data_IF_945717307081
#
_entry.id   IF_945717307081
#
_cell.length_a   1.000
_cell.length_b   1.000
_cell.length_c   1.000
_cell.angle_alpha   90.00
_cell.angle_beta   90.00
_cell.angle_gamma   90.00
#
_symmetry.space_group_name_H-M   'P 1'
#
loop_
_entity.id
_entity.type
_entity.pdbx_description
1 polymer ?
#
# COMPACT_ATOMS: atom_id res chain seq x y z
N UNK A 1 15.05 -29.02 -3.84
CA UNK A 1 15.06 -27.62 -4.63
C UNK A 1 13.45 -27.66 -3.63
N UNK A 2 13.25 -26.75 -2.39
CA UNK A 2 12.56 -26.92 -1.87
C UNK A 2 11.71 -25.86 -1.94
N UNK A 3 10.76 -25.22 -2.36
CA UNK A 3 9.67 -24.25 -2.52
C UNK A 3 8.96 -24.00 -1.01
N UNK A 4 9.70 -23.45 -0.17
CA UNK A 4 8.85 -24.02 1.18
C UNK A 4 8.66 -22.90 1.48
N UNK A 5 6.65 -22.37 1.88
CA UNK A 5 6.84 -21.56 2.26
C UNK A 5 7.41 -21.10 3.58
N UNK A 6 7.67 -19.76 3.64
CA UNK A 6 8.48 -18.94 4.62
C UNK A 6 6.93 -18.88 6.01
N UNK A 7 7.06 -19.72 6.79
CA UNK A 7 6.33 -19.38 7.83
C UNK A 7 6.96 -19.26 9.25
N UNK A 8 6.84 -18.99 10.21
CA UNK A 8 7.34 -18.91 11.84
C UNK A 8 6.17 -17.89 12.62
N UNK A 9 6.48 -18.47 14.14
CA UNK A 9 5.61 -17.72 15.27
C UNK A 9 6.66 -16.74 15.74
N UNK A 10 5.89 -15.91 16.46
CA UNK A 10 6.77 -15.29 17.49
C UNK A 10 5.74 -14.37 18.30
N UNK A 11 6.45 -14.11 19.17
CA UNK A 11 6.02 -12.96 20.08
C UNK A 11 6.69 -11.31 19.88
N UNK A 12 5.75 -10.72 19.77
CA UNK A 12 6.11 -8.96 19.80
C UNK A 12 6.12 -8.36 21.67
N UNK A 13 6.74 -7.12 21.07
CA UNK A 13 6.78 -6.82 22.30
C UNK A 13 5.92 -6.02 22.93
N UNK A 14 4.41 -6.10 22.21
CA UNK A 14 3.32 -5.34 23.15
C UNK A 14 2.46 -6.79 23.91
N UNK A 15 3.48 -7.94 23.59
CA UNK A 15 2.76 -9.43 24.19
C UNK A 15 1.95 -9.99 23.36
N UNK A 16 1.46 -9.76 22.20
CA UNK A 16 0.97 -9.96 21.41
C UNK A 16 1.51 -11.29 20.68
N UNK A 17 0.54 -12.68 20.76
CA UNK A 17 1.41 -14.15 20.02
C UNK A 17 0.75 -14.14 18.51
N UNK A 18 1.93 -14.11 17.73
CA UNK A 18 1.47 -14.08 16.13
C UNK A 18 2.48 -14.78 15.59
N UNK A 19 1.45 -14.90 14.21
CA UNK A 19 2.22 -16.07 12.88
C UNK A 19 2.06 -15.52 11.99
N UNK A 20 3.22 -15.66 11.14
CA UNK A 20 3.09 -15.02 9.59
C UNK A 20 3.54 -16.30 9.15
N UNK A 21 3.00 -15.86 7.29
CA UNK A 21 3.60 -16.82 6.39
C UNK A 21 3.87 -15.72 4.75
N UNK A 22 4.91 -16.41 4.17
CA UNK A 22 4.85 -15.59 2.90
C UNK A 22 4.74 -16.14 2.01
N UNK A 23 4.11 -15.42 0.64
CA UNK A 23 3.81 -16.03 -0.25
C UNK A 23 5.44 -16.27 -1.19
N UNK A 24 5.40 -17.50 -2.06
CA UNK A 24 6.74 -17.36 -3.19
C UNK A 24 6.38 -17.04 -4.91
N UNK A 25 5.62 -15.51 -4.63
CA UNK A 25 5.24 -14.78 -5.58
C UNK A 25 6.28 -13.46 -5.64
N UNK A 26 5.80 -12.88 -6.76
CA UNK A 26 6.75 -11.37 -6.94
C UNK A 26 5.57 -10.12 -7.15
N UNK A 27 5.44 -9.61 -6.58
CA UNK A 27 5.67 -9.20 -5.41
C UNK A 27 5.43 -10.02 -4.09
N UNK A 28 5.95 -10.04 -2.73
CA UNK A 28 5.75 -10.95 -2.13
C UNK A 28 5.09 -10.76 -0.94
N UNK A 29 3.55 -11.42 -0.74
CA UNK A 29 3.03 -11.14 0.31
C UNK A 29 3.47 -11.81 1.72
N UNK A 30 3.17 -11.09 2.82
CA UNK A 30 3.34 -11.55 3.80
C UNK A 30 2.13 -11.27 4.95
N UNK A 31 1.37 -12.40 5.20
CA UNK A 31 0.18 -12.47 6.43
C UNK A 31 0.93 -13.09 7.04
N UNK A 32 0.21 -11.69 8.12
CA UNK A 32 0.60 -11.61 9.60
C UNK A 32 -0.99 -11.86 10.26
N UNK A 33 -0.95 -12.93 11.70
CA UNK A 33 -1.79 -13.22 12.34
C UNK A 33 -1.58 -12.90 13.83
N UNK A 34 -2.36 -12.42 14.23
CA UNK A 34 -1.89 -11.95 15.85
C UNK A 34 -3.32 -12.47 16.84
N UNK A 35 -2.78 -12.60 18.23
CA UNK A 35 -4.07 -12.60 19.06
C UNK A 35 -2.95 -12.32 20.51
N UNK A 36 -3.93 -11.33 21.25
CA UNK A 36 -3.35 -10.46 22.25
C UNK A 36 -4.83 -10.91 23.23
N UNK A 37 -4.69 -11.35 24.16
CA UNK A 37 -5.77 -11.94 25.02
C UNK A 37 -6.74 -12.72 24.05
N UNK A 38 -8.36 -12.56 23.96
CA UNK A 38 -9.26 -12.85 23.38
C UNK A 38 -9.36 -12.25 22.08
N UNK A 39 -8.78 -11.19 21.81
CA UNK A 39 -8.55 -10.34 20.48
C UNK A 39 -7.85 -10.66 19.15
N UNK A 40 -8.46 -11.00 18.58
CA UNK A 40 -7.47 -11.51 17.28
C UNK A 40 -7.96 -10.52 15.85
N UNK A 41 -6.48 -10.64 15.17
CA UNK A 41 -6.27 -9.43 14.44
C UNK A 41 -5.68 -10.02 13.09
N UNK A 42 -5.45 -9.59 11.52
CA UNK A 42 -4.69 -10.23 10.69
C UNK A 42 -4.46 -9.14 9.75
N UNK A 43 -3.44 -9.19 9.37
CA UNK A 43 -3.18 -7.63 7.67
C UNK A 43 -1.81 -8.43 7.18
N UNK A 44 -2.10 -8.01 6.00
CA UNK A 44 -0.68 -8.11 5.08
C UNK A 44 0.00 -7.15 4.52
N UNK A 45 1.47 -7.45 4.17
CA UNK A 45 2.06 -6.49 4.16
C UNK A 45 2.77 -7.14 2.20
N UNK A 46 3.00 -5.91 1.91
CA UNK A 46 3.89 -6.47 0.21
C UNK A 46 5.10 -6.12 0.30
N UNK A 47 5.94 -6.80 -0.08
CA UNK A 47 7.49 -5.82 -0.65
C UNK A 47 7.85 -7.08 -1.64
N UNK A 48 9.21 -6.24 -2.34
CA UNK A 48 10.08 -7.42 -3.43
C UNK A 48 11.09 -7.39 -3.25
N UNK A 49 11.62 -8.58 -2.56
CA UNK A 49 12.70 -8.99 -1.84
C UNK A 49 13.67 -9.27 -3.14
N UNK A 50 13.28 -9.10 -4.77
CA UNK A 50 14.44 -9.26 -5.67
C UNK A 50 14.99 -7.98 -5.62
N UNK A 51 14.54 -6.87 -5.35
CA UNK A 51 15.00 -5.52 -5.50
C UNK A 51 16.89 -5.78 -4.27
N UNK A 52 16.97 -6.34 -3.73
CA UNK A 52 17.93 -6.40 -3.19
C UNK A 52 18.99 -7.59 -3.08
N UNK A 53 19.88 -7.44 -4.26
CA UNK A 53 20.95 -8.52 -4.24
C UNK A 53 21.10 -9.76 -3.18
N UNK A 54 21.05 -9.28 -2.09
CA UNK A 54 21.71 -9.92 -0.94
C UNK A 54 20.50 -11.06 -0.65
N UNK A 55 19.02 -10.44 -0.74
CA UNK A 55 18.08 -11.74 -0.76
C UNK A 55 18.19 -12.76 -1.29
N UNK A 56 18.87 -13.39 -2.39
CA UNK A 56 19.26 -14.65 -3.36
C UNK A 56 20.40 -15.60 -2.64
N UNK A 57 21.27 -13.95 -2.21
CA UNK A 57 22.51 -14.57 -1.53
C UNK A 57 22.35 -15.32 -0.43
N UNK A 58 21.74 -15.08 0.20
CA UNK A 58 21.32 -15.63 1.93
C UNK A 58 19.56 -15.47 2.60
N UNK A 59 18.63 -16.52 1.44
CA UNK A 59 17.66 -16.21 1.76
C UNK A 59 17.26 -16.33 3.42
N UNK A 60 17.94 -17.73 4.46
CA UNK A 60 17.58 -18.42 5.34
C UNK A 60 17.88 -16.62 6.31
N UNK A 61 19.01 -15.82 6.33
CA UNK A 61 19.38 -14.59 7.25
C UNK A 61 18.49 -13.77 6.44
N UNK A 62 17.69 -13.53 5.75
CA UNK A 62 16.62 -12.52 5.06
C UNK A 62 15.66 -12.80 6.27
N UNK A 63 15.47 -14.32 5.82
CA UNK A 63 13.79 -14.30 7.01
C UNK A 63 14.28 -14.12 8.21
N UNK A 64 15.02 -14.14 8.89
CA UNK A 64 15.32 -14.11 10.60
C UNK A 64 15.49 -13.00 10.59
N UNK A 65 16.11 -11.99 9.59
CA UNK A 65 15.74 -10.75 9.97
C UNK A 65 14.48 -9.91 9.81
N UNK A 66 13.71 -10.43 8.49
CA UNK A 66 12.33 -10.06 9.00
C UNK A 66 11.97 -10.63 10.18
N UNK A 67 12.11 -11.66 10.63
CA UNK A 67 11.08 -12.33 11.83
C UNK A 67 11.33 -11.10 13.22
N UNK A 68 13.18 -11.24 12.99
CA UNK A 68 13.49 -10.19 14.36
C UNK A 68 12.46 -8.67 13.98
N UNK A 69 12.59 -8.16 13.08
CA UNK A 69 12.27 -7.38 12.16
C UNK A 69 10.58 -7.29 13.25
N UNK A 70 9.64 -7.98 12.51
CA UNK A 70 8.40 -8.05 12.97
C UNK A 70 7.95 -8.22 14.93
N UNK A 71 8.81 -8.95 15.11
CA UNK A 71 8.89 -9.41 17.16
C UNK A 71 9.53 -7.89 17.59
N UNK A 72 10.31 -7.11 16.88
CA UNK A 72 10.67 -5.23 17.46
C UNK A 72 9.19 -4.46 17.54
N UNK A 73 8.70 -4.68 16.16
CA UNK A 73 7.33 -4.16 16.02
C UNK A 73 6.47 -4.19 17.74
N UNK A 74 5.59 -2.92 17.84
CA UNK A 74 4.91 -2.39 18.64
C UNK A 74 3.59 -2.54 18.84
N UNK A 75 3.63 -2.61 17.12
CA UNK A 75 1.82 -2.28 16.82
C UNK A 75 1.76 -2.80 15.01
N UNK A 76 1.98 -4.00 15.10
CA UNK A 76 2.10 -4.65 14.21
C UNK A 76 0.60 -4.36 13.55
N UNK A 77 0.64 -4.48 12.27
CA UNK A 77 -1.33 -4.23 11.66
C UNK A 77 -1.57 -2.99 11.48
N UNK A 78 -1.08 -1.87 12.20
CA UNK A 78 -1.74 -0.57 12.79
C UNK A 78 -0.92 0.56 11.73
N UNK A 79 0.35 0.43 11.91
CA UNK A 79 1.28 1.69 11.53
C UNK A 79 2.15 1.35 9.62
N UNK A 80 1.19 2.06 8.73
CA UNK A 80 1.41 2.09 7.85
C UNK A 80 2.81 2.58 6.95
N UNK A 81 3.13 3.25 8.25
CA UNK A 81 4.92 4.12 7.69
C UNK A 81 5.72 3.42 8.49
N UNK A 82 5.55 2.25 9.24
CA UNK A 82 6.70 1.35 9.15
C UNK A 82 6.99 0.04 8.64
N UNK A 83 7.89 0.46 8.15
CA UNK A 83 8.73 -0.84 7.13
C UNK A 83 9.46 -1.82 7.95
N UNK A 84 8.72 -3.00 7.52
CA UNK A 84 9.09 -4.46 8.28
C UNK A 84 10.65 -4.31 7.01
N UNK A 85 11.74 -4.42 7.18
CA UNK A 85 13.33 -4.29 7.07
C UNK A 85 14.02 -5.70 7.40
N UNK A 86 14.53 -6.06 6.76
CA UNK A 86 15.87 -6.98 6.15
C UNK A 86 17.20 -5.83 6.73
N UNK A 87 18.05 -6.04 7.35
CA UNK A 87 19.00 -5.64 7.84
C UNK A 87 20.09 -5.55 6.70
N UNK A 88 20.20 -6.54 6.20
CA UNK A 88 20.98 -7.01 5.30
C UNK A 88 20.44 -6.50 3.46
N UNK A 89 19.13 -5.57 3.85
CA UNK A 89 18.84 -5.00 2.42
C UNK A 89 18.59 -3.26 3.26
N UNK A 90 19.46 -2.75 3.97
CA UNK A 90 19.30 -1.47 4.59
C UNK A 90 19.15 -0.72 3.27
N UNK A 91 19.86 -0.37 2.36
CA UNK A 91 20.46 0.09 1.39
C UNK A 91 19.29 0.14 0.13
N UNK A 92 18.46 -1.17 0.21
CA UNK A 92 17.30 -1.44 -1.16
C UNK A 92 16.85 -0.30 -0.99
N UNK A 93 16.02 -0.51 -2.47
CA UNK A 93 14.55 0.67 -2.44
C UNK A 93 13.62 0.17 -1.52
N UNK A 94 12.82 1.04 -1.14
CA UNK A 94 11.70 1.00 -0.36
C UNK A 94 10.66 -0.33 -0.68
N UNK A 95 10.43 -0.38 -1.86
CA UNK A 95 10.02 -1.36 -2.76
C UNK A 95 10.28 -3.31 -2.29
N UNK A 96 11.37 -2.81 -1.95
CA UNK A 96 12.20 -4.43 -1.26
C UNK A 96 12.04 -3.99 0.07
N UNK A 97 11.54 -3.65 0.68
CA UNK A 97 10.89 -3.70 1.84
C UNK A 97 9.42 -4.16 2.17
N UNK A 98 9.27 -4.51 3.42
CA UNK A 98 7.98 -4.77 3.59
C UNK A 98 6.90 -3.83 4.31
N UNK A 99 5.85 -2.95 3.17
CA UNK A 99 4.95 -2.70 3.91
C UNK A 99 4.02 -2.90 3.87
N UNK A 100 2.99 -2.29 4.86
CA UNK A 100 1.43 -2.88 5.39
C UNK A 100 0.64 -2.42 4.13
N UNK A 101 -0.32 -3.68 3.65
CA UNK A 101 -0.91 -3.21 2.80
C UNK A 101 -2.77 -2.82 3.43
N UNK A 102 -2.95 -1.77 3.59
CA UNK A 102 -3.98 -0.88 3.89
C UNK A 102 -5.25 -1.50 3.02
N UNK A 103 -6.12 -1.98 3.28
CA UNK A 103 -7.51 -1.83 2.48
C UNK A 103 -7.79 -0.25 2.23
N UNK A 104 -6.91 0.39 1.12
CA UNK A 104 -7.78 1.83 0.91
C UNK A 104 -8.75 2.16 0.39
N UNK A 105 -9.61 2.57 0.88
CA UNK A 105 -11.02 3.13 0.35
C UNK A 105 -10.21 3.44 -0.50
N UNK A 106 -10.09 2.90 -2.18
CA UNK A 106 -9.69 3.67 -3.24
C UNK A 106 -8.41 4.76 -3.14
N UNK A 107 -7.73 4.25 -3.63
CA UNK A 107 -6.53 5.06 -3.90
C UNK A 107 -6.39 5.30 -4.87
N UNK A 108 -6.84 5.74 -6.06
CA UNK A 108 -6.77 6.26 -7.21
C UNK A 108 -5.00 6.05 -7.16
N UNK A 109 -3.80 5.40 -8.38
CA UNK A 109 -2.38 5.16 -8.01
C UNK A 109 -2.03 6.66 -8.92
N UNK A 110 -1.40 7.18 -7.88
CA UNK A 110 -0.25 8.37 -8.02
C UNK A 110 0.35 8.22 -9.63
N UNK A 111 0.13 8.90 -10.79
CA UNK A 111 1.14 8.59 -11.43
C UNK A 111 2.56 9.42 -11.58
N UNK A 112 3.50 8.31 -11.47
CA UNK A 112 5.07 8.50 -11.29
C UNK A 112 5.47 9.85 -12.81
N UNK A 113 5.44 11.23 -11.72
CA UNK A 113 5.80 12.42 -12.45
C UNK A 113 7.50 12.46 -12.68
N UNK A 114 7.81 12.39 -13.47
CA UNK A 114 9.23 13.00 -14.14
C UNK A 114 9.46 14.10 -13.79
N UNK A 115 10.15 15.27 -13.03
CA UNK A 115 10.62 16.44 -12.94
C UNK A 115 10.62 16.85 -14.41
N UNK A 116 9.74 18.25 -14.41
CA UNK A 116 9.82 18.57 -15.53
C UNK A 116 9.70 20.19 -15.13
N UNK A 117 10.21 21.09 -15.80
CA UNK A 117 10.10 22.58 -15.33
C UNK A 117 9.01 23.58 -15.40
N UNK A 118 9.20 23.88 -14.25
CA UNK A 118 8.48 25.58 -14.05
C UNK A 118 7.77 26.11 -15.44
N UNK A 119 6.59 26.17 -16.07
CA UNK A 119 6.34 27.76 -16.46
C UNK A 119 4.95 27.69 -16.07
N UNK A 120 4.18 29.24 -15.73
CA UNK A 120 3.56 29.72 -15.21
C UNK A 120 1.98 29.63 -15.78
N UNK A 121 0.72 29.35 -15.29
CA UNK A 121 -0.41 29.18 -15.37
C UNK A 121 -0.81 30.27 -16.19
N UNK A 122 -1.81 29.57 -16.97
CA UNK A 122 -3.14 30.73 -17.45
C UNK A 122 -4.11 29.57 -18.40
N UNK A 123 -5.34 30.09 -17.51
CA UNK A 123 -6.41 29.90 -19.04
C UNK A 123 -7.21 28.47 -19.43
N UNK A 124 -8.40 28.14 -18.86
CA UNK A 124 -9.01 27.22 -18.99
C UNK A 124 -9.78 26.79 -20.23
N UNK A 125 -10.32 25.68 -20.55
CA UNK A 125 -10.44 26.09 -22.10
C UNK A 125 -11.12 23.93 -22.33
N UNK A 126 -12.23 24.02 -22.42
CA UNK A 126 -13.08 22.91 -22.65
C UNK A 126 -13.03 21.53 -23.48
N UNK A 127 -12.82 20.47 -23.03
CA UNK A 127 -12.86 19.36 -23.92
C UNK A 127 -14.47 18.79 -23.83
N UNK A 128 -15.16 18.80 -22.82
CA UNK A 128 -15.99 18.33 -22.70
C UNK A 128 -17.78 18.57 -22.35
N UNK A 129 -17.87 19.77 -23.44
CA UNK A 129 -19.17 20.18 -23.90
C UNK A 129 -19.80 18.85 -24.78
N UNK A 130 -19.13 17.86 -25.69
CA UNK A 130 -20.03 16.45 -26.15
C UNK A 130 -20.64 16.17 -25.20
N UNK A 131 -19.92 15.61 -24.19
CA UNK A 131 -20.30 14.61 -23.18
C UNK A 131 -21.11 15.08 -22.56
N UNK A 132 -21.21 16.43 -21.89
CA UNK A 132 -22.48 16.94 -21.19
C UNK A 132 -23.44 16.82 -21.96
N UNK A 133 -23.69 17.24 -23.16
CA UNK A 133 -25.10 17.34 -24.18
C UNK A 133 -25.35 15.88 -24.41
N UNK A 134 -24.78 14.84 -23.98
CA UNK A 134 -25.49 13.50 -24.79
C UNK A 134 -25.95 12.89 -22.69
N UNK A 135 -25.84 13.60 -22.18
CA UNK A 135 -26.26 13.09 -20.50
C UNK A 135 -27.34 13.76 -19.86
N UNK A 136 -27.56 15.09 -20.73
CA UNK A 136 -29.10 15.66 -19.48
C UNK A 136 -29.84 15.26 -20.58
N UNK A 137 -30.57 14.34 -20.57
CA UNK A 137 -31.97 14.31 -21.49
C UNK A 137 -33.22 14.90 -20.66
N UNK A 138 -34.17 15.25 -21.42
CA UNK A 138 -35.22 16.27 -20.92
C UNK A 138 -36.04 15.41 -19.68
N UNK A 139 -35.92 13.81 -19.61
CA UNK A 139 -36.54 13.30 -18.80
C UNK A 139 -36.05 13.47 -17.03
N UNK A 140 -34.89 14.30 -17.28
CA UNK A 140 -34.16 14.35 -15.94
C UNK A 140 -33.84 15.70 -15.35
N UNK A 141 -34.41 16.97 -16.29
CA UNK A 141 -33.79 18.25 -16.33
C UNK A 141 -34.00 18.78 -14.71
N UNK A 142 -34.61 18.30 -13.53
CA UNK A 142 -34.87 18.47 -12.26
C UNK A 142 -33.98 18.30 -11.49
N UNK A 143 -33.23 17.24 -11.87
CA UNK A 143 -31.51 16.43 -11.05
C UNK A 143 -30.43 17.30 -11.33
N UNK A 144 -30.43 17.66 -12.75
CA UNK A 144 -29.57 18.40 -13.72
C UNK A 144 -29.11 19.65 -12.96
N UNK A 145 -30.48 20.45 -12.94
CA UNK A 145 -30.22 21.68 -12.40
C UNK A 145 -29.77 21.68 -10.51
N UNK A 146 -30.45 20.36 -9.93
CA UNK A 146 -30.00 21.02 -8.61
C UNK A 146 -28.41 20.36 -8.02
N UNK A 147 -27.60 19.96 -9.36
CA UNK A 147 -26.24 19.35 -8.99
C UNK A 147 -25.38 20.68 -9.94
N UNK A 148 -25.91 21.37 -10.68
CA UNK A 148 -25.14 22.01 -11.56
C UNK A 148 -25.14 23.51 -11.08
N UNK A 149 -25.86 23.94 -9.64
CA UNK A 149 -26.00 25.13 -9.15
C UNK A 149 -24.90 24.47 -7.32
N UNK A 150 -24.68 23.32 -7.10
CA UNK A 150 -23.53 22.97 -6.05
C UNK A 150 -22.01 22.91 -6.59
N UNK A 151 -22.03 22.74 -7.88
CA UNK A 151 -20.49 23.01 -9.47
C UNK A 151 -20.40 24.44 -9.78
N UNK A 152 -21.02 25.62 -8.98
CA UNK A 152 -20.62 27.27 -9.27
C UNK A 152 -20.18 27.77 -8.03
N UNK A 153 -19.01 28.00 -7.41
CA UNK A 153 -18.61 28.71 -6.74
C UNK A 153 -17.54 28.53 -6.38
N UNK A 154 -16.48 29.13 -6.67
CA UNK A 154 -15.18 29.77 -6.30
C UNK A 154 -14.80 30.28 -7.74
N UNK A 155 -14.47 31.69 -8.01
CA UNK A 155 -13.57 32.53 -8.84
C UNK A 155 -12.40 31.61 -9.07
N UNK A 156 -11.91 31.90 -10.31
CA UNK A 156 -10.66 31.16 -11.05
C UNK A 156 -9.77 32.10 -10.44
#
# INVERSE_FOLDING_TARGET
>A
GGQGTSQDKLVTKDGSRCTWTATDNDPLFLFVTCKKGEKSFNCRYVGRPALCPQYRSNTLLYWKQITRALKKQNSLCHNEKLLVRAGMCKHAPREAHFRLVVSQKTVTPSPYVPAAPVTTAKSCLPKNKKLAKEFCSDSWFSVCTFFSTMVNNYDC
#
